data_IF_769823779311
#
_entry.id   IF_769823779311
#
_cell.length_a   1.000
_cell.length_b   1.000
_cell.length_c   1.000
_cell.angle_alpha   90.00
_cell.angle_beta   90.00
_cell.angle_gamma   90.00
#
_symmetry.space_group_name_H-M   'P 1'
#
loop_
_entity.id
_entity.type
_entity.pdbx_description
1 polymer ?
#
# COMPACT_ATOMS: atom_id res chain seq x y z
N UNK A 1 9.39 11.12 -6.37
CA UNK A 1 9.74 10.57 -5.16
C UNK A 1 9.04 9.02 -4.89
N UNK A 2 9.50 8.11 -4.32
CA UNK A 2 9.01 6.40 -4.18
C UNK A 2 8.01 5.98 -2.73
N UNK A 3 7.02 5.67 -3.63
CA UNK A 3 5.89 5.51 -3.12
C UNK A 3 5.96 3.89 -2.28
N UNK A 4 5.31 3.35 -1.89
CA UNK A 4 5.13 1.81 -1.09
C UNK A 4 3.48 1.85 -1.29
N UNK A 5 3.31 0.34 -1.90
CA UNK A 5 2.18 0.28 -1.91
C UNK A 5 1.74 -0.81 -1.12
N UNK A 6 0.85 -0.36 0.31
CA UNK A 6 0.91 -1.67 1.28
C UNK A 6 -0.12 -2.94 0.23
N UNK A 7 0.42 -3.40 -0.92
CA UNK A 7 0.29 -5.11 -1.40
C UNK A 7 1.55 -5.42 -1.91
N UNK A 8 1.48 -6.73 -1.92
CA UNK A 8 2.12 -7.37 -3.05
C UNK A 8 2.00 -7.65 -4.02
N UNK A 9 0.51 -7.29 -4.73
CA UNK A 9 -0.05 -8.09 -5.97
C UNK A 9 0.65 -6.44 -6.99
N UNK A 10 1.79 -7.60 -7.61
CA UNK A 10 1.95 -6.99 -8.96
C UNK A 10 1.89 -6.30 -10.17
N UNK A 11 0.01 -7.24 -10.22
CA UNK A 11 -0.57 -6.15 -10.78
C UNK A 11 -1.38 -4.80 -10.55
N UNK A 12 -1.75 -4.54 -9.04
CA UNK A 12 -2.07 -3.45 -8.87
C UNK A 12 -0.44 -2.65 -8.63
N UNK A 13 0.82 -3.22 -8.59
CA UNK A 13 1.83 -2.24 -8.41
C UNK A 13 2.20 -1.56 -9.73
N UNK A 14 2.04 -2.17 -10.82
CA UNK A 14 1.76 -2.07 -12.50
C UNK A 14 0.64 -0.69 -12.56
N UNK A 15 -0.31 -1.24 -12.32
CA UNK A 15 -1.47 -0.29 -12.95
C UNK A 15 -1.22 1.00 -12.24
N UNK A 16 -1.24 0.62 -10.44
CA UNK A 16 -1.51 2.25 -10.04
C UNK A 16 -0.11 3.03 -10.61
N UNK A 17 0.95 2.41 -10.26
CA UNK A 17 2.01 3.16 -10.54
C UNK A 17 2.61 3.82 -12.07
N UNK A 18 1.14 2.82 -13.09
CA UNK A 18 1.14 3.72 -14.54
C UNK A 18 0.51 5.10 -14.03
N UNK A 19 -0.29 5.15 -13.34
CA UNK A 19 -1.36 6.40 -13.20
C UNK A 19 -0.90 7.46 -12.25
N UNK A 20 0.51 6.66 -11.46
CA UNK A 20 1.21 7.98 -10.15
C UNK A 20 2.26 8.50 -10.71
N UNK A 21 2.63 8.31 -12.09
CA UNK A 21 3.71 9.19 -12.57
C UNK A 21 3.25 10.72 -12.23
N UNK A 22 4.65 11.25 -12.24
CA UNK A 22 5.90 10.91 -12.05
C UNK A 22 6.49 10.02 -10.50
N UNK A 23 5.43 9.69 -9.84
CA UNK A 23 6.17 9.02 -8.63
C UNK A 23 6.61 7.05 -9.15
N UNK A 24 7.34 6.52 -8.11
CA UNK A 24 7.35 5.67 -8.59
C UNK A 24 6.98 4.80 -7.21
N UNK A 25 6.38 3.64 -7.52
CA UNK A 25 5.39 2.77 -6.93
C UNK A 25 6.26 1.50 -6.68
N UNK A 26 6.42 1.48 -5.40
CA UNK A 26 7.11 0.22 -5.09
C UNK A 26 6.27 -0.65 -4.02
N UNK A 27 6.00 -2.15 -4.45
CA UNK A 27 5.32 -3.44 -3.47
C UNK A 27 5.74 -2.70 -2.06
N UNK A 28 5.31 -3.06 -1.31
CA UNK A 28 5.48 -3.86 0.15
C UNK A 28 6.47 -4.66 0.06
N UNK A 29 7.73 -4.20 0.87
CA UNK A 29 9.17 -5.22 1.56
C UNK A 29 8.16 -6.89 1.91
N UNK A 30 9.22 -8.08 1.55
CA UNK A 30 8.80 -9.17 2.06
C UNK A 30 8.98 -9.26 3.62
N UNK A 31 9.84 -8.86 3.92
CA UNK A 31 10.14 -8.29 5.88
C UNK A 31 9.03 -8.09 6.28
N UNK A 32 7.98 -6.99 5.72
CA UNK A 32 7.08 -6.30 6.60
C UNK A 32 5.97 -6.58 6.72
N UNK A 33 5.32 -7.39 7.68
CA UNK A 33 3.78 -7.74 7.84
C UNK A 33 2.96 -7.27 8.11
N UNK A 34 1.72 -6.47 7.18
CA UNK A 34 0.65 -6.10 7.06
C UNK A 34 -0.41 -6.73 8.56
N UNK A 35 -0.93 -5.60 9.67
CA UNK A 35 -1.97 -6.73 10.22
C UNK A 35 -3.34 -7.04 9.30
N UNK A 36 -3.95 -8.08 10.28
CA UNK A 36 -5.13 -8.30 9.50
C UNK A 36 -5.93 -7.14 9.20
N UNK A 37 -6.96 -6.96 8.23
CA UNK A 37 -8.29 -6.37 7.88
C UNK A 37 -9.33 -6.36 8.75
N UNK A 38 -9.22 -5.55 9.98
CA UNK A 38 -10.49 -5.79 10.89
C UNK A 38 -11.74 -4.72 10.89
N UNK A 39 -11.18 -3.58 9.55
CA UNK A 39 -12.12 -2.35 9.89
C UNK A 39 -13.91 -2.97 9.43
N UNK A 40 -14.58 -2.24 9.31
CA UNK A 40 -16.03 -1.94 8.97
C UNK A 40 -16.22 -1.40 7.51
N UNK A 41 -15.25 -0.98 7.13
CA UNK A 41 -15.09 -0.40 5.65
C UNK A 41 -13.93 -0.58 4.78
N UNK A 42 -13.57 -0.32 3.28
CA UNK A 42 -12.58 -0.32 2.49
C UNK A 42 -11.71 0.67 2.81
N UNK A 43 -12.64 1.83 3.49
CA UNK A 43 -11.83 2.97 3.56
C UNK A 43 -10.79 2.90 5.23
N UNK A 44 -11.28 2.28 5.95
CA UNK A 44 -10.87 2.07 7.12
C UNK A 44 -9.42 0.92 7.15
N UNK A 45 -9.81 -0.14 6.20
CA UNK A 45 -8.70 -0.88 5.58
C UNK A 45 -7.72 -0.74 4.86
N UNK A 46 -8.02 -0.19 4.25
CA UNK A 46 -7.11 1.07 3.06
C UNK A 46 -6.27 2.26 4.15
N UNK A 47 -6.83 2.68 5.22
CA UNK A 47 -6.31 3.67 5.67
C UNK A 47 -5.08 3.06 7.16
N UNK A 48 -5.63 2.07 7.59
CA UNK A 48 -5.13 1.18 8.55
C UNK A 48 -4.05 0.27 7.73
N UNK A 49 -3.63 -0.24 6.45
CA UNK A 49 -3.16 -0.75 5.41
C UNK A 49 -1.94 0.13 5.63
N UNK A 50 -2.20 1.77 4.96
CA UNK A 50 -1.13 2.98 4.43
C UNK A 50 -0.59 2.75 5.48
N UNK A 51 -0.83 3.34 6.67
CA UNK A 51 -0.61 3.69 8.08
C UNK A 51 0.59 2.31 8.48
N UNK A 52 0.21 1.48 8.68
CA UNK A 52 1.04 -0.08 9.07
C UNK A 52 2.61 0.16 7.97
N UNK A 53 2.15 0.25 6.63
CA UNK A 53 3.22 0.13 5.66
C UNK A 53 4.40 1.26 5.66
N UNK A 54 3.64 2.73 6.49
CA UNK A 54 4.52 3.82 6.41
C UNK A 54 5.20 3.88 7.88
N UNK A 55 4.74 3.47 8.56
CA UNK A 55 5.19 3.19 10.04
C UNK A 55 6.56 2.44 9.70
N UNK A 56 5.99 1.05 9.16
CA UNK A 56 6.88 -0.38 9.23
C UNK A 56 8.62 -0.03 8.27
N UNK A 57 8.01 0.83 7.39
CA UNK A 57 9.00 1.17 6.43
C UNK A 57 9.86 2.95 6.21
N UNK A 58 9.19 3.17 6.95
CA UNK A 58 9.66 4.78 7.34
C UNK A 58 9.35 5.54 5.73
N UNK A 59 8.33 4.95 5.11
CA UNK A 59 8.35 5.91 3.37
C UNK A 59 6.99 6.26 3.86
N UNK A 60 6.48 7.50 2.43
CA UNK A 60 5.05 7.55 2.17
C UNK A 60 4.29 5.93 1.54
N UNK A 61 3.07 6.20 2.03
CA UNK A 61 2.42 4.42 1.71
C UNK A 61 1.19 4.58 1.40
N UNK A 62 1.11 4.33 0.07
CA UNK A 62 -0.71 4.54 -0.36
C UNK A 62 -1.35 2.71 0.09
N UNK A 63 -2.33 2.45 0.07
CA UNK A 63 -3.49 1.05 0.21
C UNK A 63 -4.10 1.68 -0.95
N UNK A 64 -4.80 -0.13 -1.25
CA UNK A 64 -5.84 0.06 -1.60
C UNK A 64 -6.63 -1.20 -1.40
N UNK A 65 -8.20 -0.93 -0.99
CA UNK A 65 -8.85 -2.00 0.12
C UNK A 65 -10.34 -1.98 -1.52
N UNK A 66 -10.45 -3.26 -1.77
CA UNK A 66 -12.03 -4.04 -2.62
C UNK A 66 -12.03 -5.05 -2.49
N UNK A 67 -13.07 -5.14 -2.86
CA UNK A 67 -14.75 -5.95 -2.56
C UNK A 67 -15.41 -6.30 -3.35
#
# INVERSE_FOLDING_TARGET
MRLVLASRNAHKVRELGALLRPHELIPLPDEVELLPETGETFLENAATKARAAAEATGRPALADDSG
#
